data_IF_543025256427
#
_entry.id   IF_543025256427
#
_cell.length_a   1.000
_cell.length_b   1.000
_cell.length_c   1.000
_cell.angle_alpha   90.00
_cell.angle_beta   90.00
_cell.angle_gamma   90.00
#
_symmetry.space_group_name_H-M   'P 1'
#
loop_
_entity.id
_entity.type
_entity.pdbx_description
1 polymer ?
#
# COMPACT_ATOMS: atom_id res chain seq x y z
N UNK A 1 -10.70 1.71 19.24
CA UNK A 1 -9.97 0.49 18.43
C UNK A 1 -8.95 -0.09 19.79
N UNK A 2 -8.94 -1.06 20.30
CA UNK A 2 -7.66 -1.65 20.54
C UNK A 2 -6.23 -1.64 20.00
N UNK A 3 -6.38 -2.40 18.72
CA UNK A 3 -5.38 -2.08 17.60
C UNK A 3 -4.31 -0.82 17.55
N UNK A 4 -5.23 0.29 17.59
CA UNK A 4 -4.85 1.57 17.15
C UNK A 4 -4.26 2.29 18.76
N UNK A 5 -4.73 1.95 19.75
CA UNK A 5 -4.59 2.27 20.66
C UNK A 5 -3.63 1.89 21.44
N UNK A 6 -2.87 0.18 21.28
CA UNK A 6 -2.10 -0.25 21.19
C UNK A 6 -0.49 0.30 20.32
N UNK A 7 -0.61 0.55 19.02
CA UNK A 7 0.33 0.47 17.77
C UNK A 7 0.39 2.40 17.58
N UNK A 8 -0.51 3.07 17.92
CA UNK A 8 -0.51 4.37 17.59
C UNK A 8 -0.78 5.69 18.72
N UNK A 9 -0.82 5.04 19.60
CA UNK A 9 -1.19 5.79 20.66
C UNK A 9 0.55 5.86 21.46
N UNK A 10 1.07 7.92 21.50
CA UNK A 10 2.21 8.12 21.73
C UNK A 10 3.34 7.92 20.68
N UNK A 11 2.65 7.51 19.58
CA UNK A 11 3.95 7.16 19.06
C UNK A 11 3.72 8.28 16.96
N UNK A 12 4.86 8.69 16.55
CA UNK A 12 4.40 8.76 15.30
C UNK A 12 4.42 8.13 14.24
N UNK A 13 3.43 7.43 13.71
CA UNK A 13 3.29 6.83 12.67
C UNK A 13 2.90 7.12 11.11
N UNK A 14 3.77 6.11 9.96
CA UNK A 14 3.33 6.19 8.97
C UNK A 14 2.77 5.13 8.57
N UNK A 15 1.09 5.37 8.22
CA UNK A 15 0.22 4.48 7.21
C UNK A 15 0.87 4.24 5.69
N UNK A 16 1.32 3.09 5.33
CA UNK A 16 2.07 2.86 4.26
C UNK A 16 0.72 1.26 3.95
N UNK A 17 0.00 1.65 2.38
CA UNK A 17 -1.03 0.94 1.75
C UNK A 17 -0.63 1.04 0.33
N UNK A 18 -0.53 -0.30 -0.03
CA UNK A 18 -0.56 -0.69 -1.58
C UNK A 18 -1.35 -2.27 -1.34
N UNK A 19 -1.85 -2.39 -2.76
CA UNK A 19 -2.24 -3.70 -3.36
C UNK A 19 -2.09 -3.67 -4.48
N UNK A 20 -0.99 -5.27 -4.62
CA UNK A 20 0.21 -5.93 -5.05
C UNK A 20 -0.30 -7.15 -6.08
N UNK A 21 -1.10 -7.79 -5.30
CA UNK A 21 -1.65 -9.41 -5.84
C UNK A 21 -2.44 -8.59 -7.56
N UNK A 22 -3.50 -8.84 -7.87
CA UNK A 22 -5.08 -8.77 -8.56
C UNK A 22 -4.12 -7.63 -9.70
N UNK A 23 -3.72 -6.37 -9.49
CA UNK A 23 -3.15 -5.47 -9.59
C UNK A 23 -1.91 -5.06 -10.56
N UNK A 24 -1.31 -6.34 -10.32
CA UNK A 24 -0.60 -6.97 -11.31
C UNK A 24 -0.84 -7.36 -12.71
N UNK A 25 -1.62 -7.94 -12.95
CA UNK A 25 -2.21 -8.44 -14.43
C UNK A 25 -4.07 -8.26 -14.57
N UNK A 26 -4.53 -7.15 -13.77
CA UNK A 26 -5.96 -6.81 -13.97
C UNK A 26 -5.66 -5.85 -15.66
N UNK A 27 -6.37 -5.68 -16.24
CA UNK A 27 -6.65 -4.84 -17.36
C UNK A 27 -6.78 -3.49 -16.94
N UNK A 28 -6.42 -2.25 -17.38
CA UNK A 28 -6.97 -0.61 -16.64
C UNK A 28 -6.85 -0.44 -15.70
N UNK A 29 -6.02 -1.43 -14.40
CA UNK A 29 -5.90 -1.10 -13.14
C UNK A 29 -4.80 -0.33 -12.98
N UNK A 30 -4.60 0.41 -11.80
CA UNK A 30 -2.98 1.16 -11.83
C UNK A 30 -2.08 0.04 -11.56
N UNK A 31 -0.87 0.21 -12.23
CA UNK A 31 0.65 -0.87 -11.97
C UNK A 31 0.95 0.11 -10.13
N UNK A 32 0.97 -1.65 -9.15
CA UNK A 32 1.33 -1.23 -8.15
C UNK A 32 2.72 -1.27 -8.13
N UNK A 33 3.80 -0.34 -7.08
CA UNK A 33 4.92 -0.37 -6.69
C UNK A 33 5.71 -1.46 -6.93
N UNK A 34 6.49 -2.04 -7.46
CA UNK A 34 7.43 -3.01 -7.20
C UNK A 34 8.05 -2.56 -5.48
N UNK A 35 8.57 -3.58 -4.96
CA UNK A 35 8.98 -3.47 -3.17
C UNK A 35 10.21 -2.54 -3.59
N UNK A 36 10.90 -2.45 -4.37
CA UNK A 36 12.14 -1.10 -4.00
C UNK A 36 11.81 0.04 -3.88
N UNK A 37 10.66 0.63 -4.44
CA UNK A 37 9.77 1.66 -4.34
C UNK A 37 9.23 1.68 -2.91
N UNK A 38 8.50 1.08 -2.57
CA UNK A 38 7.88 1.23 -0.82
C UNK A 38 8.89 1.17 -0.47
N UNK A 39 9.98 0.01 -0.39
CA UNK A 39 11.05 0.48 0.75
C UNK A 39 11.49 1.79 0.73
N UNK A 40 12.30 1.99 -0.55
CA UNK A 40 13.15 3.02 -0.44
C UNK A 40 11.93 4.43 0.07
N UNK A 41 11.20 4.85 -0.48
CA UNK A 41 9.98 5.49 0.37
C UNK A 41 9.96 5.74 1.66
N UNK A 42 9.66 4.53 2.24
CA UNK A 42 9.86 4.05 3.80
C UNK A 42 11.04 4.36 4.54
N UNK A 43 12.26 3.91 3.49
CA UNK A 43 13.27 4.21 4.30
C UNK A 43 13.59 6.19 4.11
N UNK A 44 13.21 6.62 3.05
CA UNK A 44 13.18 8.07 3.06
C UNK A 44 12.62 9.24 4.27
N UNK A 45 11.27 8.66 4.31
CA UNK A 45 10.24 8.80 5.08
C UNK A 45 10.96 8.55 6.78
N UNK A 46 11.13 7.53 6.97
CA UNK A 46 11.74 7.32 8.20
C UNK A 46 12.81 7.80 8.36
N UNK A 47 13.83 8.25 7.58
CA UNK A 47 15.24 8.91 8.01
C UNK A 47 14.55 10.18 7.98
N UNK A 48 13.86 11.08 6.74
CA UNK A 48 13.37 12.35 6.98
C UNK A 48 12.78 13.39 7.84
N UNK A 49 11.65 12.11 8.54
CA UNK A 49 10.48 12.71 9.11
C UNK A 49 10.71 11.74 10.86
N UNK A 50 11.40 10.97 11.21
CA UNK A 50 11.28 10.40 12.34
C UNK A 50 10.43 9.77 12.52
N UNK A 51 10.03 8.43 11.85
CA UNK A 51 8.61 7.77 12.72
C UNK A 51 9.29 6.58 13.30
N UNK A 52 7.98 6.41 14.35
CA UNK A 52 8.39 5.44 15.68
C UNK A 52 7.85 3.95 14.70
N UNK A 53 6.66 4.11 14.28
CA UNK A 53 5.68 2.54 13.72
C UNK A 53 6.14 3.11 12.42
N UNK A 54 5.39 1.70 11.81
CA UNK A 54 5.06 1.75 10.14
C UNK A 54 3.66 0.83 9.93
N UNK A 55 2.28 1.11 10.04
CA UNK A 55 1.34 1.19 9.91
C UNK A 55 0.98 0.36 8.82
N UNK A 56 1.17 -1.21 8.07
CA UNK A 56 1.23 -1.70 6.98
C UNK A 56 -0.19 -1.76 6.38
N UNK A 57 -0.44 -1.92 5.08
CA UNK A 57 -2.06 -2.15 5.18
C UNK A 57 -1.84 -2.78 3.35
N UNK A 58 -1.54 -4.13 3.03
CA UNK A 58 -1.21 -4.71 1.50
C UNK A 58 -2.21 -6.12 2.04
N UNK A 59 -2.83 -6.84 0.74
CA UNK A 59 -3.01 -7.84 0.27
C UNK A 59 -1.92 -8.79 0.16
N UNK A 60 -0.69 -8.90 0.27
CA UNK A 60 0.07 -9.17 -0.48
C UNK A 60 1.28 -10.07 0.77
N UNK A 61 1.46 -11.07 0.92
CA UNK A 61 1.73 -11.59 1.61
C UNK A 61 3.54 -11.50 1.64
N UNK A 62 4.10 -11.62 0.04
CA UNK A 62 5.51 -11.70 0.05
C UNK A 62 5.50 -10.29 0.59
N UNK A 63 5.14 -9.21 0.22
CA UNK A 63 5.71 -7.55 0.83
C UNK A 63 5.63 -7.79 2.07
N UNK A 64 4.85 -8.01 2.61
CA UNK A 64 4.48 -8.15 4.66
C UNK A 64 5.99 -8.98 4.98
N UNK A 65 6.28 -9.86 4.27
CA UNK A 65 7.19 -11.17 4.89
C UNK A 65 8.57 -9.92 4.59
N UNK A 66 8.65 -9.75 3.80
CA UNK A 66 9.72 -8.28 3.47
C UNK A 66 9.60 -7.39 4.40
N UNK A 67 8.82 -6.90 4.80
CA UNK A 67 9.16 -5.27 5.59
C UNK A 67 9.26 -5.79 6.48
N UNK A 68 8.83 -7.16 7.12
CA UNK A 68 9.24 -7.59 8.43
C UNK A 68 10.46 -7.61 8.61
N UNK A 69 11.37 -8.03 7.73
CA UNK A 69 12.60 -8.49 7.66
C UNK A 69 13.39 -7.22 8.08
N UNK A 70 12.99 -6.13 7.11
CA UNK A 70 13.24 -4.90 6.90
C UNK A 70 13.07 -3.75 8.28
N UNK A 71 12.18 -4.03 8.73
CA UNK A 71 11.49 -3.05 9.75
C UNK A 71 11.35 -3.54 11.03
N UNK A 72 11.32 -4.84 11.50
CA UNK A 72 11.09 -5.55 12.64
C UNK A 72 10.54 -4.80 13.48
N UNK A 73 10.15 -4.72 14.42
CA UNK A 73 9.69 -4.36 15.97
C UNK A 73 8.81 -2.90 15.20
N UNK A 74 9.69 -1.99 14.41
CA UNK A 74 9.09 -0.77 14.12
C UNK A 74 7.35 -1.20 13.07
N UNK A 75 7.48 -2.43 12.46
CA UNK A 75 6.25 -2.08 11.75
C UNK A 75 5.26 -2.87 12.55
N UNK A 76 3.93 -2.71 12.63
CA UNK A 76 2.74 -2.98 12.71
C UNK A 76 2.07 -3.24 11.74
N UNK A 77 0.96 -4.50 11.90
CA UNK A 77 -0.08 -4.68 10.75
C UNK A 77 -1.46 -5.49 11.46
N UNK A 78 -2.57 -5.16 11.14
CA UNK A 78 -3.42 -6.45 11.50
C UNK A 78 -3.39 -7.72 11.18
N UNK A 79 -3.83 -8.59 11.37
CA UNK A 79 -3.99 -10.08 11.39
C UNK A 79 -5.59 -10.41 9.77
N UNK A 80 -5.22 -9.35 8.60
CA UNK A 80 -6.15 -9.45 7.83
C UNK A 80 -5.56 -10.86 7.11
N UNK A 81 -6.45 -11.10 6.18
CA UNK A 81 -5.77 -12.32 5.29
C UNK A 81 -5.16 -11.90 4.07
N UNK A 82 -3.73 -12.06 3.58
CA UNK A 82 -3.17 -11.65 3.08
C UNK A 82 -2.66 -13.39 1.76
N UNK A 83 -2.18 -12.85 0.47
CA UNK A 83 -2.03 -13.90 -0.59
C UNK A 83 -0.93 -13.77 -1.67
N UNK A 84 -0.01 -14.50 -2.05
CA UNK A 84 0.25 -14.06 -2.99
C UNK A 84 -0.23 -14.47 -4.75
N UNK A 85 -1.51 -14.77 -4.86
CA UNK A 85 -2.16 -15.64 -5.30
C UNK A 85 -3.09 -14.77 -5.80
N UNK A 86 -3.17 -13.87 -7.31
CA UNK A 86 -4.10 -13.08 -7.96
C UNK A 86 -5.25 -12.68 -7.79
N UNK A 87 -5.95 -13.92 -7.78
CA UNK A 87 -7.23 -14.06 -7.58
C UNK A 87 -7.84 -14.24 -6.27
N UNK A 88 -7.34 -12.94 -5.05
CA UNK A 88 -7.40 -13.43 -3.54
C UNK A 88 -8.76 -13.39 -3.48
N UNK A 89 -9.76 -12.82 -4.18
CA UNK A 89 -11.19 -12.77 -3.52
C UNK A 89 -11.89 -14.10 -3.97
N UNK A 90 -11.38 -14.60 -5.01
CA UNK A 90 -11.88 -16.09 -5.40
C UNK A 90 -11.12 -17.57 -4.62
N UNK A 91 -10.27 -17.42 -3.09
CA UNK A 91 -9.60 -18.27 -2.17
C UNK A 91 -11.00 -18.57 -1.24
N UNK A 92 -10.76 -19.60 -0.83
CA UNK A 92 -11.72 -20.51 0.50
C UNK A 92 -11.06 -20.66 1.52
N UNK A 93 -10.30 -19.75 1.86
CA UNK A 93 -9.16 -20.31 3.34
C UNK A 93 -10.08 -20.52 4.52
N UNK A 94 -11.16 -19.68 4.49
CA UNK A 94 -12.49 -19.08 5.93
C UNK A 94 -13.56 -19.19 5.37
N UNK A 95 -14.58 -19.41 6.08
CA UNK A 95 -15.78 -19.43 6.10
C UNK A 95 -16.31 -17.78 5.67
N UNK A 96 -17.47 -17.36 5.01
CA UNK A 96 -17.42 -16.14 4.68
C UNK A 96 -16.59 -14.73 3.99
N UNK A 97 -15.84 -15.69 3.24
CA UNK A 97 -14.20 -15.09 3.12
C UNK A 97 -14.37 -13.80 2.21
N UNK A 98 -15.43 -13.85 1.78
CA UNK A 98 -15.47 -12.37 0.83
C UNK A 98 -15.79 -11.43 1.53
N UNK A 99 -16.81 -11.82 2.71
CA UNK A 99 -17.05 -11.03 3.63
C UNK A 99 -16.59 -10.38 4.04
N UNK A 100 -15.53 -11.16 5.03
CA UNK A 100 -14.51 -11.11 6.13
C UNK A 100 -13.34 -10.06 5.42
N UNK A 101 -12.76 -10.04 3.96
CA UNK A 101 -12.09 -9.21 3.35
C UNK A 101 -12.67 -8.06 2.99
N UNK A 102 -14.02 -7.94 3.05
CA UNK A 102 -14.55 -6.42 3.16
C UNK A 102 -14.12 -5.57 4.36
N UNK A 103 -14.89 -6.49 5.72
CA UNK A 103 -14.23 -5.62 6.65
C UNK A 103 -13.10 -5.86 6.87
N UNK A 104 -12.28 -6.23 6.63
CA UNK A 104 -10.82 -6.21 6.84
C UNK A 104 -10.43 -4.75 6.09
N UNK A 105 -10.69 -4.70 4.73
CA UNK A 105 -10.35 -3.36 4.36
C UNK A 105 -11.37 -2.21 4.51
N UNK A 106 -12.40 -2.27 5.46
CA UNK A 106 -12.84 -1.35 6.30
C UNK A 106 -12.10 -0.94 7.53
N UNK A 107 -11.70 -2.12 7.85
CA UNK A 107 -10.94 -1.11 9.20
C UNK A 107 -9.71 -0.91 9.05
N UNK A 108 -9.03 -1.29 8.01
CA UNK A 108 -7.75 -0.91 7.87
C UNK A 108 -8.01 0.30 6.85
N UNK A 109 -9.25 0.59 6.30
CA UNK A 109 -9.05 1.73 5.85
C UNK A 109 -9.73 2.66 6.88
N UNK A 110 -10.37 2.78 7.88
CA UNK A 110 -10.47 3.64 8.79
C UNK A 110 -9.36 3.50 10.08
N UNK A 111 -8.81 2.62 9.94
CA UNK A 111 -7.24 3.21 10.83
C UNK A 111 -6.43 3.99 9.98
N UNK A 112 -5.88 3.71 8.75
CA UNK A 112 -5.63 5.13 8.28
C UNK A 112 -5.66 6.35 8.44
N UNK A 113 -6.78 6.22 8.09
CA UNK A 113 -8.06 7.66 8.28
C UNK A 113 -7.10 8.59 9.69
N UNK A 114 -7.02 7.87 11.04
CA UNK A 114 -6.69 8.24 11.75
C UNK A 114 -5.31 9.04 11.97
N UNK A 115 -4.41 8.75 10.57
CA UNK A 115 -2.67 8.86 10.77
C UNK A 115 -2.50 10.05 9.99
N UNK A 116 -1.45 10.94 10.20
CA UNK A 116 -1.64 12.13 9.78
C UNK A 116 -0.41 12.07 8.48
N UNK A 117 0.68 10.59 8.63
CA UNK A 117 0.81 10.73 7.32
C UNK A 117 0.76 9.04 6.77
N UNK A 118 0.80 9.30 5.28
CA UNK A 118 0.09 8.11 4.25
C UNK A 118 1.25 8.29 3.02
N UNK A 119 1.24 6.93 2.71
CA UNK A 119 2.10 6.51 1.63
C UNK A 119 1.15 5.43 0.86
N UNK A 120 1.07 5.79 -0.11
CA UNK A 120 -0.21 5.25 -0.83
C UNK A 120 0.05 4.83 -2.14
N UNK A 121 -0.64 3.33 -2.68
CA UNK A 121 -1.25 3.28 -4.36
C UNK A 121 -1.79 3.67 -4.62
N UNK A 122 -2.13 4.16 -5.50
CA UNK A 122 -3.87 4.52 -6.31
C UNK A 122 -5.01 3.25 -5.79
N UNK A 123 -5.98 3.22 -5.31
CA UNK A 123 -6.66 2.47 -4.75
C UNK A 123 -8.02 2.88 -4.22
N UNK A 124 -9.15 2.34 -4.25
CA UNK A 124 -10.69 2.48 -3.87
C UNK A 124 -10.03 2.81 -2.03
N UNK A 125 -9.29 1.90 -1.50
CA UNK A 125 -8.74 2.07 -0.02
C UNK A 125 -8.61 2.94 0.48
N UNK A 126 -7.25 3.58 -0.55
CA UNK A 126 -6.52 4.80 -0.72
C UNK A 126 -7.49 6.21 -0.89
N UNK A 127 -8.24 6.11 -1.54
CA UNK A 127 -9.21 6.91 -2.18
C UNK A 127 -9.69 7.59 -0.62
N UNK A 128 -10.58 6.39 -0.12
CA UNK A 128 -11.91 6.33 0.41
C UNK A 128 -11.06 6.89 2.15
N UNK A 129 -10.08 6.50 2.25
CA UNK A 129 -8.59 6.48 3.67
C UNK A 129 -8.47 8.40 3.66
N UNK A 130 -8.27 8.54 2.36
CA UNK A 130 -7.81 10.03 1.63
C UNK A 130 -8.64 11.24 1.87
N UNK A 131 -10.50 10.72 1.63
CA UNK A 131 -11.03 11.29 1.79
C UNK A 131 -11.85 11.78 3.56
N UNK A 132 -11.84 10.24 4.24
CA UNK A 132 -11.80 10.53 5.24
C UNK A 132 -10.70 11.25 6.43
N UNK A 133 -9.60 11.40 5.89
CA UNK A 133 -7.97 11.78 6.84
C UNK A 133 -8.56 13.38 6.98
N UNK A 134 -7.66 13.35 8.22
CA UNK A 134 -8.13 15.10 8.89
C UNK A 134 -7.20 16.22 7.89
N UNK A 135 -7.67 16.99 8.20
CA UNK A 135 -7.09 18.31 7.47
C UNK A 135 -5.58 18.33 7.26
N UNK A 136 -5.00 17.91 8.06
CA UNK A 136 -3.40 18.37 8.14
C UNK A 136 -2.87 16.94 7.91
N UNK A 137 -3.67 16.09 6.82
CA UNK A 137 -2.86 14.74 6.45
C UNK A 137 -1.74 15.18 5.19
N UNK A 138 -0.55 14.52 5.64
CA UNK A 138 -0.02 14.48 4.62
C UNK A 138 0.45 13.11 3.64
N UNK A 139 -0.42 13.50 2.31
CA UNK A 139 -0.48 12.52 1.06
C UNK A 139 0.78 12.13 0.38
N UNK A 140 1.26 11.09 0.03
CA UNK A 140 2.14 10.70 -0.80
C UNK A 140 1.61 9.52 -1.79
N UNK A 141 1.17 9.62 -2.59
CA UNK A 141 0.61 8.84 -3.79
C UNK A 141 1.34 8.21 -4.73
N UNK A 142 2.01 6.83 -4.39
CA UNK A 142 2.78 6.60 -5.71
C UNK A 142 1.82 5.80 -7.35
N UNK A 143 2.42 6.82 -8.27
CA UNK A 143 1.71 6.65 -9.43
C UNK A 143 2.66 5.97 -10.74
N UNK A 144 2.75 4.79 -10.67
CA UNK A 144 3.02 3.96 -12.03
C UNK A 144 2.37 3.80 -13.28
N UNK A 145 1.28 4.52 -13.20
CA UNK A 145 0.30 4.56 -14.45
C UNK A 145 -0.55 3.18 -14.56
N UNK A 146 -0.72 2.97 -15.78
CA UNK A 146 -2.30 1.79 -15.64
C UNK A 146 -1.58 0.53 -16.73
N UNK A 147 -2.49 -0.51 -16.40
CA UNK A 147 -2.17 -1.86 -17.14
C UNK A 147 -2.60 -1.81 -18.24
N UNK A 148 -2.26 -2.06 -19.35
CA UNK A 148 -3.17 -2.01 -21.29
C UNK A 148 -4.10 -2.81 -21.04
N UNK A 149 -5.15 -2.17 -21.52
CA UNK A 149 -6.57 -2.20 -22.11
C UNK A 149 -6.34 -3.93 -22.48
N UNK A 150 -5.86 -4.80 -22.84
CA UNK A 150 -6.03 -5.93 -23.59
C UNK A 150 -5.02 -6.90 -22.37
N UNK A 151 -6.09 -8.18 -22.22
CA UNK A 151 -5.53 -9.05 -20.70
C UNK A 151 -3.87 -9.80 -21.05
N UNK A 152 -3.97 -9.77 -22.20
CA UNK A 152 -2.57 -10.85 -22.89
C UNK A 152 -1.48 -9.87 -22.52
N UNK A 153 -1.45 -8.43 -22.52
CA UNK A 153 -0.20 -7.42 -22.56
C UNK A 153 -0.49 -7.20 -20.88
N UNK A 154 -1.28 -6.78 -20.33
CA UNK A 154 -1.68 -6.36 -19.02
C UNK A 154 -0.81 -7.79 -18.04
N UNK A 155 -0.91 -9.21 -18.17
CA UNK A 155 -0.74 -10.22 -17.41
C UNK A 155 1.11 -10.28 -17.48
N UNK A 156 1.94 -9.43 -18.52
CA UNK A 156 3.28 -9.34 -18.49
C UNK A 156 3.69 -8.10 -18.03
N UNK A 157 3.00 -6.84 -18.38
CA UNK A 157 3.44 -5.71 -17.97
C UNK A 157 4.49 -4.97 -17.10
N UNK A 158 3.31 -5.80 -15.81
CA UNK A 158 4.13 -5.40 -14.47
C UNK A 158 5.82 -5.89 -14.21
N UNK A 159 5.92 -7.27 -14.75
CA UNK A 159 7.09 -7.87 -14.80
C UNK A 159 7.89 -7.36 -15.65
N UNK A 160 7.69 -6.54 -17.03
CA UNK A 160 8.70 -6.30 -18.06
C UNK A 160 9.05 -5.02 -17.45
N UNK A 161 7.98 -4.28 -17.11
CA UNK A 161 8.55 -2.69 -16.22
C UNK A 161 9.21 -2.81 -15.18
N UNK A 162 9.39 -3.95 -14.42
CA UNK A 162 9.97 -4.49 -12.99
C UNK A 162 11.38 -4.61 -13.35
N UNK A 163 11.79 -5.00 -14.26
CA UNK A 163 12.63 -5.53 -14.95
C UNK A 163 14.16 -4.41 -16.50
N UNK A 164 13.24 -3.89 -17.07
CA UNK A 164 13.46 -3.52 -17.75
C UNK A 164 14.29 -1.58 -17.04
N UNK A 165 15.60 -0.83 -17.57
CA UNK A 165 15.55 0.21 -17.01
C UNK A 165 14.43 1.55 -17.47
N UNK A 166 14.67 2.25 -16.49
CA UNK A 166 13.63 3.51 -16.66
C UNK A 166 13.47 4.33 -18.04
N UNK A 167 14.70 4.38 -18.58
CA UNK A 167 14.74 5.44 -20.06
C UNK A 167 14.04 4.38 -20.82
N UNK A 168 13.86 3.06 -21.02
CA UNK A 168 13.00 2.10 -21.93
C UNK A 168 11.42 2.12 -21.34
N UNK A 169 11.33 3.30 -20.25
CA UNK A 169 9.46 2.79 -19.68
C UNK A 169 9.38 2.03 -18.14
N UNK A 170 10.54 1.33 -17.75
CA UNK A 170 10.72 0.43 -16.89
C UNK A 170 9.90 1.80 -14.90
N UNK A 171 9.86 1.02 -14.69
CA UNK A 171 9.64 1.43 -13.25
C UNK A 171 10.39 2.61 -12.76
N UNK A 172 10.48 3.54 -12.42
CA UNK A 172 11.04 4.76 -11.73
C UNK A 172 11.99 4.16 -10.50
N UNK A 173 13.14 3.89 -10.62
CA UNK A 173 14.08 3.90 -9.51
C UNK A 173 14.40 4.97 -8.23
N UNK A 174 13.96 6.23 -8.35
CA UNK A 174 14.05 7.18 -7.63
C UNK A 174 12.53 8.13 -7.79
N UNK A 175 12.07 7.92 -6.26
CA UNK A 175 10.78 8.56 -6.24
C UNK A 175 11.01 9.78 -5.18
N UNK A 176 11.17 10.93 -5.40
CA UNK A 176 11.08 11.91 -4.85
C UNK A 176 10.20 12.15 -3.68
N UNK A 177 10.27 11.79 -2.84
CA UNK A 177 9.15 11.77 -0.96
C UNK A 177 8.82 13.37 -0.90
N UNK A 178 7.33 13.63 -1.46
CA UNK A 178 6.68 14.82 -1.40
C UNK A 178 5.89 14.92 -0.54
N UNK A 179 5.30 14.63 0.30
CA UNK A 179 3.89 14.93 1.05
C UNK A 179 3.42 15.96 0.68
N UNK A 180 2.01 16.12 -0.25
CA UNK A 180 0.98 16.66 -0.46
C UNK A 180 -0.04 17.04 0.90
N UNK A 181 -0.26 18.39 1.53
CA UNK A 181 -1.03 18.56 2.88
C UNK A 181 -2.51 18.67 1.83
N UNK A 182 -3.17 17.37 2.30
CA UNK A 182 -4.81 17.83 1.51
C UNK A 182 -5.42 18.68 2.19
N UNK A 183 -5.75 19.71 1.30
CA UNK A 183 -6.76 20.89 1.85
C UNK A 183 -8.10 20.27 1.93
N UNK A 184 -9.09 20.44 2.85
CA UNK A 184 -10.09 20.25 3.11
C UNK A 184 -10.97 20.80 2.09
N UNK A 185 -11.90 19.68 0.66
CA UNK A 185 -12.98 20.51 0.40
C UNK A 185 -13.82 20.64 1.21
#
# INVERSE_FOLDING_TARGET
NKFAKKNFEGHKVLAVHFRGTSMKTIPKHPLPPPYYQIKRLIDNAVKKYKFDKIFLVTDQLDYLNLLKKDYGKMLCYRNSFRSNKAKIFDLKPRSLHRYNMGVDALEDTLLMSKLNYLICSRSNMSQVASLMLRKDTNVFEIWNGYNPNKIFFSQFNWIIKKYIPEFMGGFKRKLDLKFIKRQSI
#
